data_IF_832958205138
#
_entry.id   IF_832958205138
#
_cell.length_a   1.000
_cell.length_b   1.000
_cell.length_c   1.000
_cell.angle_alpha   90.00
_cell.angle_beta   90.00
_cell.angle_gamma   90.00
#
_symmetry.space_group_name_H-M   'P 1'
#
loop_
_entity.id
_entity.type
_entity.pdbx_description
1 polymer ?
#
# COMPACT_ATOMS: atom_id res chain seq x y z
N UNK A 1 -19.86 -40.09 6.56
CA UNK A 1 -19.64 -39.49 5.35
C UNK A 1 -21.39 -38.57 5.02
N UNK A 2 -20.82 -37.22 5.46
CA UNK A 2 -22.08 -35.80 5.86
C UNK A 2 -22.44 -36.05 3.84
N UNK A 3 -23.72 -36.73 3.59
CA UNK A 3 -24.11 -36.55 2.50
C UNK A 3 -24.36 -34.74 1.96
N UNK A 4 -23.35 -34.89 0.87
CA UNK A 4 -23.75 -33.07 0.72
C UNK A 4 -24.74 -33.32 -0.51
N UNK A 5 -25.54 -32.00 -0.50
CA UNK A 5 -26.48 -32.09 -1.20
C UNK A 5 -26.19 -31.89 -2.74
N UNK A 6 -27.26 -32.29 -4.11
CA UNK A 6 -26.76 -32.30 -5.42
C UNK A 6 -26.42 -31.29 -5.43
N UNK A 7 -25.48 -30.28 -6.15
CA UNK A 7 -25.35 -29.06 -6.69
C UNK A 7 -24.75 -28.06 -5.81
N UNK A 8 -23.81 -28.56 -4.80
CA UNK A 8 -22.98 -27.50 -3.98
C UNK A 8 -21.95 -28.40 -3.95
N UNK A 9 -20.72 -27.31 -4.37
CA UNK A 9 -19.38 -27.63 -4.53
C UNK A 9 -18.58 -27.60 -3.24
N UNK A 10 -18.28 -28.41 -2.36
CA UNK A 10 -17.17 -27.89 -0.88
C UNK A 10 -16.40 -27.08 -0.91
N UNK A 11 -15.75 -27.24 -2.51
CA UNK A 11 -14.26 -26.29 -2.63
C UNK A 11 -14.93 -25.16 -2.33
N UNK A 12 -16.10 -24.46 -3.27
CA UNK A 12 -16.23 -23.52 -3.10
C UNK A 12 -16.59 -22.72 -1.79
N UNK A 13 -17.39 -23.22 -1.20
CA UNK A 13 -17.64 -23.30 0.65
C UNK A 13 -16.59 -22.92 1.33
N UNK A 14 -15.20 -24.20 1.28
CA UNK A 14 -14.33 -24.20 1.84
C UNK A 14 -13.58 -22.39 1.49
N UNK A 15 -13.46 -22.53 0.16
CA UNK A 15 -12.29 -20.93 -0.25
C UNK A 15 -13.30 -19.49 0.51
N UNK A 16 -14.79 -19.71 0.29
CA UNK A 16 -15.24 -18.85 1.17
C UNK A 16 -14.85 -18.68 2.12
N UNK A 17 -14.81 -19.67 3.33
CA UNK A 17 -14.34 -19.21 4.85
C UNK A 17 -12.84 -18.98 4.61
N UNK A 18 -12.11 -19.80 4.09
CA UNK A 18 -10.71 -19.54 4.19
C UNK A 18 -10.32 -17.97 3.69
N UNK A 19 -10.82 -17.75 2.49
CA UNK A 19 -11.25 -16.14 2.32
C UNK A 19 -11.60 -15.11 3.42
N UNK A 20 -12.47 -15.76 4.51
CA UNK A 20 -12.61 -14.27 5.40
C UNK A 20 -11.40 -14.54 6.29
N UNK A 21 -10.71 -15.82 6.43
CA UNK A 21 -10.00 -15.74 7.89
C UNK A 21 -8.29 -15.17 7.32
N UNK A 22 -8.39 -15.26 5.97
CA UNK A 22 -7.04 -14.31 5.47
C UNK A 22 -7.35 -12.94 5.41
N UNK A 23 -8.57 -12.62 4.93
CA UNK A 23 -9.23 -10.92 5.28
C UNK A 23 -8.97 -10.90 6.51
N UNK A 24 -9.37 -11.15 7.68
CA UNK A 24 -9.05 -11.10 9.05
C UNK A 24 -7.52 -11.05 9.31
N UNK A 25 -6.93 -11.98 9.09
CA UNK A 25 -5.36 -12.02 9.32
C UNK A 25 -4.74 -10.58 8.74
N UNK A 26 -4.90 -10.08 7.16
CA UNK A 26 -4.74 -8.89 6.25
C UNK A 26 -5.01 -7.68 7.11
N UNK A 27 -6.14 -7.73 7.95
CA UNK A 27 -6.64 -6.36 8.69
C UNK A 27 -5.89 -6.28 9.79
N UNK A 28 -5.70 -7.79 10.49
CA UNK A 28 -4.59 -7.54 11.39
C UNK A 28 -3.34 -6.84 11.51
N UNK A 29 -2.50 -7.05 10.13
CA UNK A 29 -1.53 -6.56 9.50
C UNK A 29 -1.71 -5.01 9.36
N UNK A 30 -2.59 -4.72 8.40
CA UNK A 30 -3.20 -3.16 8.90
C UNK A 30 -3.53 -2.67 9.89
N UNK A 31 -3.66 -2.97 10.97
CA UNK A 31 -3.91 -2.41 12.31
C UNK A 31 -2.50 -2.45 12.56
N UNK A 32 -1.42 -3.26 13.07
CA UNK A 32 -0.19 -3.32 13.15
C UNK A 32 0.34 -1.93 12.00
N UNK A 33 0.07 -1.84 10.84
CA UNK A 33 1.09 -0.82 10.03
C UNK A 33 0.31 0.57 10.32
N UNK A 34 -1.27 0.38 11.12
CA UNK A 34 -1.45 1.91 11.22
C UNK A 34 -0.74 2.56 12.95
N UNK A 35 -0.63 1.46 13.65
CA UNK A 35 -0.19 1.55 15.03
C UNK A 35 1.43 2.03 14.88
N UNK A 36 2.24 1.66 14.18
CA UNK A 36 3.15 2.32 13.30
C UNK A 36 3.36 3.53 13.04
N UNK A 37 2.21 3.41 11.79
CA UNK A 37 2.26 4.83 11.05
C UNK A 37 2.33 6.08 12.78
N UNK A 38 0.98 6.07 13.39
CA UNK A 38 0.98 6.84 14.63
C UNK A 38 2.39 6.66 15.63
N UNK A 39 2.72 6.01 15.38
CA UNK A 39 3.94 6.26 16.47
C UNK A 39 5.02 6.74 15.79
N UNK A 40 5.54 6.86 14.47
CA UNK A 40 6.38 7.74 13.75
C UNK A 40 5.82 8.99 13.78
N UNK A 41 4.67 9.16 13.36
CA UNK A 41 4.04 10.30 13.16
C UNK A 41 3.94 10.80 14.61
N UNK A 42 3.92 10.66 15.67
CA UNK A 42 3.76 11.17 17.27
C UNK A 42 5.05 11.36 18.01
N UNK A 43 6.25 10.70 17.39
CA UNK A 43 7.66 10.89 17.40
C UNK A 43 8.14 12.15 16.72
N UNK A 44 7.64 12.67 16.07
CA UNK A 44 7.81 13.72 14.53
C UNK A 44 6.99 14.78 14.45
N UNK A 45 6.63 15.38 15.49
CA UNK A 45 5.35 16.21 15.58
C UNK A 45 5.56 17.27 14.52
N UNK A 46 7.19 17.77 13.83
CA UNK A 46 7.18 18.93 13.63
C UNK A 46 7.14 19.18 11.63
N UNK A 47 6.52 18.01 11.26
CA UNK A 47 6.19 17.90 9.78
C UNK A 47 4.88 18.85 8.52
N UNK A 48 4.55 20.14 9.46
CA UNK A 48 4.10 20.82 8.61
C UNK A 48 2.56 20.28 7.89
N UNK A 49 2.13 21.08 7.14
CA UNK A 49 0.64 20.78 6.43
C UNK A 49 0.22 19.10 5.39
N UNK A 50 1.86 18.62 5.11
CA UNK A 50 1.50 17.45 4.98
C UNK A 50 1.92 15.94 5.51
N UNK A 51 2.19 16.64 7.05
CA UNK A 51 1.72 15.49 7.98
C UNK A 51 0.16 15.34 8.30
N UNK A 52 -0.37 16.22 8.56
CA UNK A 52 -1.91 16.49 8.50
C UNK A 52 -2.44 15.62 7.27
N UNK A 53 -2.31 15.50 6.10
CA UNK A 53 -2.74 14.98 5.14
C UNK A 53 -2.41 13.66 5.42
N UNK A 54 -1.19 13.36 5.72
CA UNK A 54 -0.56 11.53 5.75
C UNK A 54 -1.76 11.48 7.18
N UNK A 55 -2.00 11.85 8.39
CA UNK A 55 -2.79 10.91 9.26
C UNK A 55 -3.86 11.07 8.90
N UNK A 56 -4.64 12.29 8.09
CA UNK A 56 -6.06 11.74 7.61
C UNK A 56 -6.70 10.81 6.59
N UNK A 57 -5.52 10.81 5.49
CA UNK A 57 -5.45 9.41 4.55
C UNK A 57 -5.36 8.32 5.46
N UNK A 58 -4.50 7.71 5.74
CA UNK A 58 -4.29 6.69 6.80
C UNK A 58 -5.49 6.48 7.99
N UNK A 59 -5.75 7.54 8.53
CA UNK A 59 -7.13 7.41 9.55
C UNK A 59 -8.23 7.18 8.60
N UNK A 60 -8.77 7.51 7.79
CA UNK A 60 -9.99 6.87 6.58
C UNK A 60 -9.77 5.80 6.43
N UNK A 61 -8.24 5.48 5.35
CA UNK A 61 -8.14 4.27 5.25
C UNK A 61 -8.57 2.88 6.19
N UNK A 62 -7.84 3.04 7.22
CA UNK A 62 -8.08 2.72 8.42
C UNK A 62 -9.72 2.00 8.66
N UNK A 63 -10.03 3.49 9.16
CA UNK A 63 -11.70 3.68 9.11
C UNK A 63 -12.22 2.48 8.63
N UNK A 64 -12.69 2.87 6.97
CA UNK A 64 -13.00 1.76 6.27
C UNK A 64 -12.50 0.52 6.32
N UNK A 65 -11.28 -0.07 6.70
CA UNK A 65 -11.22 -1.58 6.52
C UNK A 65 -11.49 -1.81 7.80
N UNK A 66 -11.99 -0.88 9.50
CA UNK A 66 -12.35 -1.45 10.31
C UNK A 66 -13.73 -2.08 9.93
N UNK A 67 -14.43 -0.95 9.61
CA UNK A 67 -16.11 -1.20 9.02
C UNK A 67 -15.68 -2.30 8.24
N UNK A 68 -15.33 -2.41 7.50
CA UNK A 68 -15.36 -3.54 6.05
C UNK A 68 -15.07 -5.07 6.82
N UNK A 69 -14.12 -4.92 8.07
CA UNK A 69 -13.74 -6.21 8.74
C UNK A 69 -14.68 -6.53 9.97
N UNK A 70 -15.23 -5.41 10.45
CA UNK A 70 -16.20 -5.17 11.49
C UNK A 70 -17.57 -6.49 10.61
N UNK A 71 -18.13 -5.88 9.63
CA UNK A 71 -18.86 -6.41 8.96
C UNK A 71 -18.89 -7.45 8.21
N UNK A 72 -17.53 -7.94 7.65
CA UNK A 72 -17.49 -9.50 7.59
C UNK A 72 -17.43 -10.49 8.66
N UNK A 73 -16.93 -10.03 9.75
CA UNK A 73 -16.95 -10.89 10.61
C UNK A 73 -18.57 -11.51 11.35
N UNK A 74 -19.23 -10.12 11.53
CA UNK A 74 -21.13 -10.27 12.02
C UNK A 74 -21.53 -11.10 10.66
N UNK A 75 -21.40 -10.83 9.93
CA UNK A 75 -22.25 -11.81 8.59
C UNK A 75 -21.79 -13.11 8.80
N UNK A 76 -20.04 -13.48 8.82
CA UNK A 76 -19.44 -14.62 9.05
C UNK A 76 -20.37 -15.95 10.33
N UNK A 77 -20.50 -14.48 11.20
CA UNK A 77 -20.95 -15.01 12.81
C UNK A 77 -22.87 -15.42 12.65
N UNK A 78 -23.19 -14.78 12.08
CA UNK A 78 -24.62 -15.26 11.33
C UNK A 78 -24.59 -16.18 10.61
N UNK A 79 -24.08 -16.24 9.63
CA UNK A 79 -23.68 -17.71 8.33
C UNK A 79 -23.47 -18.84 9.34
N UNK A 80 -22.24 -18.99 9.96
CA UNK A 80 -21.58 -20.39 10.44
C UNK A 80 -22.33 -20.89 12.22
N UNK A 81 -22.91 -19.46 12.58
CA UNK A 81 -23.17 -19.81 14.05
C UNK A 81 -24.36 -19.51 14.22
N UNK A 82 -25.19 -18.58 13.91
CA UNK A 82 -26.41 -18.36 14.09
C UNK A 82 -27.56 -18.98 13.40
N UNK A 83 -27.50 -18.92 11.90
CA UNK A 83 -28.12 -19.54 11.30
C UNK A 83 -28.12 -20.93 11.36
N UNK A 84 -27.74 -21.80 11.75
CA UNK A 84 -27.74 -22.91 12.37
C UNK A 84 -28.63 -23.59 13.07
N UNK A 85 -28.68 -22.66 14.02
CA UNK A 85 -29.45 -22.12 15.46
C UNK A 85 -31.18 -22.20 14.84
N UNK A 86 -30.72 -21.03 13.92
CA UNK A 86 -32.77 -20.62 13.31
C UNK A 86 -33.07 -21.64 12.43
N UNK A 87 -32.52 -22.22 11.56
CA UNK A 87 -32.61 -23.21 10.44
C UNK A 87 -32.65 -24.31 11.33
N UNK A 88 -31.81 -24.99 12.09
CA UNK A 88 -31.82 -25.93 12.82
C UNK A 88 -33.11 -26.73 13.34
N UNK A 89 -33.57 -24.95 13.87
CA UNK A 89 -34.67 -25.45 14.67
C UNK A 89 -36.64 -25.27 13.99
N UNK A 90 -36.08 -24.78 12.98
CA UNK A 90 -37.42 -24.62 12.36
C UNK A 90 -37.52 -25.76 10.89
N UNK A 91 -36.19 -26.07 10.49
CA UNK A 91 -36.15 -27.37 9.91
C UNK A 91 -36.01 -28.87 10.02
N UNK A 92 -37.25 -29.76 9.58
CA UNK A 92 -36.98 -31.06 10.02
C UNK A 92 -35.74 -31.75 8.57
N UNK A 93 -34.95 -31.12 8.13
CA UNK A 93 -34.05 -31.34 7.27
C UNK A 93 -33.25 -30.59 7.79
N UNK A 94 -32.11 -30.88 8.75
CA UNK A 94 -30.42 -30.25 9.15
C UNK A 94 -29.83 -30.48 7.63
N UNK A 95 -29.76 -31.73 6.83
CA UNK A 95 -29.17 -31.74 5.32
C UNK A 95 -29.16 -30.32 4.12
N UNK A 96 -29.77 -29.33 4.22
CA UNK A 96 -30.17 -28.12 3.25
C UNK A 96 -29.49 -27.30 3.75
N UNK A 97 -29.03 -27.21 5.04
CA UNK A 97 -27.96 -25.73 5.39
C UNK A 97 -26.93 -25.42 4.30
N UNK A 98 -26.49 -24.58 3.28
CA UNK A 98 -25.55 -24.41 3.00
C UNK A 98 -25.05 -22.72 3.11
N UNK A 99 -23.78 -22.59 3.41
CA UNK A 99 -23.36 -21.66 3.91
C UNK A 99 -23.78 -19.98 2.81
N UNK A 100 -23.14 -20.80 1.32
CA UNK A 100 -23.78 -19.33 0.81
C UNK A 100 -24.84 -18.78 -0.05
N UNK A 101 -25.99 -19.55 0.51
CA UNK A 101 -27.14 -19.60 0.21
C UNK A 101 -27.74 -18.73 1.47
N UNK A 102 -27.29 -18.98 3.18
CA UNK A 102 -27.78 -17.97 3.89
C UNK A 102 -26.84 -17.10 4.03
N UNK A 103 -25.62 -16.59 3.39
CA UNK A 103 -25.08 -15.47 2.82
C UNK A 103 -25.84 -14.40 2.05
N UNK A 104 -26.46 -15.44 0.53
CA UNK A 104 -27.65 -14.55 -0.36
C UNK A 104 -28.87 -14.12 0.07
N UNK A 105 -29.24 -14.89 1.36
CA UNK A 105 -30.38 -14.00 2.11
C UNK A 105 -30.66 -12.89 3.04
N UNK A 106 -28.98 -12.89 3.40
CA UNK A 106 -28.40 -11.77 4.12
C UNK A 106 -27.46 -10.51 3.51
N UNK A 107 -27.53 -10.81 2.28
CA UNK A 107 -26.93 -9.36 1.77
C UNK A 107 -27.59 -8.51 1.96
N UNK A 108 -28.82 -8.34 2.15
CA UNK A 108 -29.48 -6.77 2.06
C UNK A 108 -28.94 -6.27 3.90
N UNK A 109 -28.74 -7.23 4.39
CA UNK A 109 -28.34 -6.49 5.73
C UNK A 109 -27.97 -5.43 5.91
N UNK A 110 -28.18 -4.13 6.73
CA UNK A 110 -27.74 -3.35 6.50
C UNK A 110 -25.73 -3.64 7.08
N UNK A 111 -25.67 -4.37 7.96
CA UNK A 111 -24.34 -4.25 8.46
C UNK A 111 -23.27 -4.81 7.07
N UNK A 112 -23.82 -6.00 6.11
CA UNK A 112 -23.36 -5.97 4.72
C UNK A 112 -23.14 -5.29 4.14
N UNK A 113 -24.03 -4.43 3.60
CA UNK A 113 -24.26 -3.41 2.24
C UNK A 113 -23.32 -2.35 3.08
N UNK A 114 -22.91 -1.84 4.17
CA UNK A 114 -21.98 -1.26 4.87
C UNK A 114 -20.84 -1.51 4.69
N UNK A 115 -20.70 -2.83 5.10
CA UNK A 115 -18.97 -3.55 4.70
C UNK A 115 -19.16 -3.42 3.46
N UNK A 116 -19.90 -4.04 2.30
CA UNK A 116 -19.29 -3.78 0.88
C UNK A 116 -19.43 -2.62 0.25
N UNK A 117 -19.85 -0.98 0.82
CA UNK A 117 -19.43 0.14 0.51
C UNK A 117 -18.20 0.27 0.92
N UNK A 118 -17.76 0.38 2.24
CA UNK A 118 -16.22 0.70 2.82
C UNK A 118 -15.06 -0.56 1.96
N UNK A 119 -15.48 -1.45 1.51
CA UNK A 119 -14.76 -2.69 0.97
C UNK A 119 -14.41 -2.20 -0.41
N UNK A 120 -15.46 -1.10 -0.61
CA UNK A 120 -15.66 -0.69 -2.49
C UNK A 120 -14.57 0.69 -2.66
N UNK A 121 -15.08 1.91 -1.59
CA UNK A 121 -14.33 2.88 -1.10
C UNK A 121 -12.79 2.35 -0.94
N UNK A 122 -12.72 1.44 -0.37
CA UNK A 122 -11.04 1.98 -0.38
C UNK A 122 -9.89 1.79 -1.08
N UNK A 123 -10.38 1.03 -2.32
CA UNK A 123 -9.83 1.06 -3.95
C UNK A 123 -9.64 2.48 -4.36
N UNK A 124 -10.76 3.68 -3.92
CA UNK A 124 -10.95 4.32 -4.97
C UNK A 124 -9.84 5.82 -3.87
N UNK A 125 -10.14 5.40 -2.87
CA UNK A 125 -8.90 6.45 -2.50
C UNK A 125 -7.49 5.77 -2.52
N UNK A 126 -7.36 4.80 -2.40
CA UNK A 126 -6.05 4.13 -2.54
C UNK A 126 -5.43 4.47 -3.84
N UNK A 127 -6.17 4.27 -5.34
CA UNK A 127 -6.29 4.77 -6.46
C UNK A 127 -5.38 6.44 -6.30
N UNK A 128 -6.67 6.76 -5.92
CA UNK A 128 -6.28 8.35 -6.05
C UNK A 128 -5.09 9.27 -5.23
N UNK A 129 -4.74 8.26 -4.26
CA UNK A 129 -3.10 8.28 -3.84
C UNK A 129 -2.45 7.98 -4.08
N UNK A 130 -1.93 6.98 -5.33
CA UNK A 130 -0.93 6.23 -6.34
C UNK A 130 -1.05 7.24 -7.17
N UNK A 131 -2.14 7.41 -8.19
CA UNK A 131 -1.96 8.71 -9.06
C UNK A 131 -1.79 9.89 -8.29
N UNK A 132 -1.87 10.79 -7.40
CA UNK A 132 -0.95 11.19 -6.88
C UNK A 132 0.52 11.39 -7.03
N UNK A 133 0.53 10.01 -6.18
CA UNK A 133 1.92 9.69 -6.08
C UNK A 133 3.13 9.60 -7.41
N UNK A 134 1.99 9.07 -8.39
CA UNK A 134 2.92 8.75 -9.76
C UNK A 134 3.25 10.45 -9.92
N UNK A 135 1.96 11.56 -9.71
CA UNK A 135 2.44 12.50 -10.32
C UNK A 135 3.86 13.27 -9.63
N UNK A 136 4.02 13.38 -7.92
CA UNK A 136 5.12 13.87 -7.56
C UNK A 136 6.30 12.89 -8.30
N UNK A 137 6.76 11.26 -8.33
CA UNK A 137 7.36 10.92 -9.13
C UNK A 137 7.74 11.67 -10.50
N UNK A 138 7.23 11.42 -11.34
CA UNK A 138 7.57 12.68 -12.45
C UNK A 138 7.60 13.55 -12.81
N UNK A 139 7.24 14.41 -11.15
CA UNK A 139 7.88 16.26 -11.44
C UNK A 139 6.61 16.70 -12.35
N UNK A 140 5.19 16.21 -12.11
CA UNK A 140 4.32 16.53 -12.63
C UNK A 140 4.10 16.61 -13.60
N UNK A 141 4.83 15.88 -14.67
CA UNK A 141 4.49 15.51 -16.11
C UNK A 141 2.85 15.20 -16.25
N UNK A 142 2.01 16.72 -16.95
CA UNK A 142 0.76 16.24 -16.67
C UNK A 142 0.54 15.08 -18.30
N UNK A 143 1.11 14.56 -19.17
CA UNK A 143 0.59 13.89 -20.18
C UNK A 143 0.87 12.50 -19.82
N UNK A 144 1.01 12.27 -18.15
CA UNK A 144 1.43 11.06 -17.97
C UNK A 144 -0.03 10.81 -17.33
N UNK A 145 -1.40 11.33 -17.28
CA UNK A 145 -2.62 11.63 -16.04
C UNK A 145 -3.58 11.34 -17.78
N UNK A 146 -2.82 11.19 -18.62
CA UNK A 146 -4.27 10.98 -20.26
C UNK A 146 -4.57 9.56 -20.22
N UNK A 147 -3.89 8.51 -19.18
CA UNK A 147 -4.07 7.19 -19.51
C UNK A 147 -4.70 6.73 -17.81
N UNK A 148 -4.17 7.23 -16.52
CA UNK A 148 -4.80 6.63 -15.78
C UNK A 148 -5.57 7.39 -15.36
N UNK A 149 -6.27 8.71 -15.21
CA UNK A 149 -7.49 9.11 -14.94
C UNK A 149 -9.00 8.89 -15.68
N UNK A 150 -8.58 8.52 -17.08
CA UNK A 150 -9.78 7.87 -17.28
C UNK A 150 -10.43 6.15 -17.37
N UNK A 151 -9.22 5.76 -16.74
CA UNK A 151 -9.24 4.44 -16.34
C UNK A 151 -10.12 4.77 -14.82
N UNK A 152 -9.23 5.77 -13.80
CA UNK A 152 -9.88 5.78 -12.84
C UNK A 152 -11.53 6.03 -12.48
N UNK A 153 -11.72 7.06 -13.60
CA UNK A 153 -13.16 7.48 -13.44
C UNK A 153 -13.93 6.18 -14.02
N UNK A 154 -13.67 5.31 -14.99
CA UNK A 154 -14.56 4.32 -15.53
C UNK A 154 -14.52 3.25 -14.36
N UNK A 155 -13.10 3.55 -13.44
CA UNK A 155 -13.62 2.15 -12.31
C UNK A 155 -14.16 2.48 -11.42
N UNK A 156 -14.14 4.19 -11.07
CA UNK A 156 -15.04 4.62 -9.90
C UNK A 156 -16.63 4.34 -10.46
N UNK A 157 -16.98 5.06 -12.23
CA UNK A 157 -18.47 4.38 -12.62
C UNK A 157 -18.69 3.07 -12.11
N UNK A 158 -17.95 1.89 -12.79
CA UNK A 158 -18.23 0.81 -12.64
C UNK A 158 -18.75 0.19 -11.19
N UNK A 159 -18.08 1.11 -10.29
CA UNK A 159 -18.14 0.40 -9.02
C UNK A 159 -19.66 0.44 -8.44
N UNK A 160 -20.52 1.49 -8.81
CA UNK A 160 -21.96 1.74 -8.54
C UNK A 160 -22.84 0.67 -9.39
N UNK A 161 -22.74 -0.02 -10.42
CA UNK A 161 -23.74 -0.76 -10.74
C UNK A 161 -23.42 -2.25 -9.95
N UNK A 162 -21.92 -2.28 -10.03
CA UNK A 162 -21.52 -3.55 -8.65
C UNK A 162 -21.77 -3.36 -7.57
N UNK A 163 -22.09 -2.01 -6.68
CA UNK A 163 -22.20 -2.29 -5.71
C UNK A 163 -24.25 -2.67 -5.59
N UNK A 164 -25.07 -1.73 -6.98
CA UNK A 164 -26.56 -1.97 -6.64
C UNK A 164 -26.71 -4.09 -6.94
N UNK A 165 -25.62 -4.69 -7.83
CA UNK A 165 -25.81 -5.95 -8.08
C UNK A 165 -25.56 -6.69 -6.78
N UNK A 166 -24.75 -6.14 -5.61
CA UNK A 166 -24.16 -7.09 -4.85
C UNK A 166 -24.75 -7.06 -3.38
N UNK A 167 -26.23 -5.61 -3.35
CA UNK A 167 -26.47 -5.32 -2.44
C UNK A 167 -28.00 -6.04 -2.62
N UNK A 168 -28.42 -5.92 -3.76
CA UNK A 168 -29.74 -6.07 -4.21
C UNK A 168 -29.90 -7.42 -4.87
N UNK A 169 -29.38 -8.61 -4.52
CA UNK A 169 -29.93 -9.91 -5.29
C UNK A 169 -31.18 -10.25 -5.34
N UNK A 170 -31.48 -10.73 -6.37
CA UNK A 170 -32.83 -11.15 -7.24
C UNK A 170 -33.48 -10.44 -7.76
N UNK A 171 -33.36 -9.51 -8.31
CA UNK A 171 -33.81 -8.35 -8.92
C UNK A 171 -32.89 -8.84 -10.51
N UNK A 172 -34.02 -9.36 -11.29
CA UNK A 172 -33.93 -9.90 -12.57
C UNK A 172 -33.13 -9.03 -13.33
N UNK A 173 -32.80 -7.79 -13.80
CA UNK A 173 -32.46 -6.91 -14.50
C UNK A 173 -30.74 -6.39 -14.08
N UNK A 174 -30.33 -7.09 -12.89
CA UNK A 174 -28.72 -6.54 -12.22
C UNK A 174 -28.45 -8.03 -12.55
N UNK A 175 -29.29 -8.92 -11.71
CA UNK A 175 -28.79 -10.76 -11.48
C UNK A 175 -27.71 -10.89 -13.13
N UNK A 176 -28.58 -11.02 -14.27
CA UNK A 176 -28.26 -11.35 -15.19
C UNK A 176 -26.56 -11.06 -15.61
N UNK A 177 -26.46 -9.44 -15.18
CA UNK A 177 -24.95 -8.80 -15.53
C UNK A 177 -24.36 -8.61 -14.24
N UNK A 178 -24.43 -9.11 -13.29
CA UNK A 178 -23.84 -8.91 -12.10
C UNK A 178 -22.42 -9.90 -12.13
N UNK A 179 -21.85 -10.86 -12.63
CA UNK A 179 -20.67 -10.89 -12.83
C UNK A 179 -19.75 -10.55 -14.19
N UNK A 180 -20.99 -9.77 -15.45
CA UNK A 180 -20.05 -9.06 -16.36
C UNK A 180 -19.07 -7.67 -15.31
N UNK A 181 -20.44 -7.10 -14.73
CA UNK A 181 -19.69 -5.78 -13.88
C UNK A 181 -18.92 -5.86 -12.85
N UNK A 182 -18.58 -7.43 -12.22
CA UNK A 182 -17.43 -7.66 -11.52
C UNK A 182 -16.17 -8.08 -11.51
N UNK A 183 -16.31 -8.60 -13.45
CA UNK A 183 -15.10 -9.18 -14.11
C UNK A 183 -14.47 -7.33 -14.87
N UNK A 184 -15.29 -6.59 -14.88
CA UNK A 184 -15.05 -5.36 -15.59
C UNK A 184 -14.44 -4.52 -14.46
N UNK A 185 -15.39 -4.30 -13.50
CA UNK A 185 -14.69 -3.35 -12.26
C UNK A 185 -13.54 -4.18 -12.01
N UNK A 186 -13.08 -5.05 -11.51
CA UNK A 186 -11.92 -6.02 -11.01
C UNK A 186 -10.80 -5.68 -12.15
N UNK A 187 -11.16 -5.67 -13.59
CA UNK A 187 -9.96 -5.46 -14.71
C UNK A 187 -9.34 -4.23 -14.87
N UNK A 188 -10.47 -2.84 -14.63
CA UNK A 188 -10.30 -1.97 -14.58
C UNK A 188 -9.12 -1.42 -13.35
N UNK A 189 -9.57 -2.14 -11.99
CA UNK A 189 -8.93 -1.90 -10.91
C UNK A 189 -7.59 -1.80 -11.29
N UNK A 190 -7.22 -3.32 -11.86
CA UNK A 190 -5.80 -4.13 -11.79
C UNK A 190 -5.19 -3.36 -13.01
N UNK A 191 -5.80 -3.14 -13.93
CA UNK A 191 -4.99 -2.48 -15.04
C UNK A 191 -4.44 -1.14 -14.84
N UNK A 192 -5.19 -0.43 -13.89
CA UNK A 192 -4.94 0.97 -13.44
C UNK A 192 -3.84 1.20 -12.54
N UNK A 193 -3.72 -0.32 -11.51
CA UNK A 193 -2.54 -0.78 -10.77
C UNK A 193 -1.29 -0.70 -11.41
N UNK A 194 -1.91 -1.67 -12.34
CA UNK A 194 -0.49 -2.26 -13.37
C UNK A 194 0.39 -1.29 -13.85
N UNK A 195 -0.41 -0.09 -14.31
CA UNK A 195 -0.15 0.88 -15.34
C UNK A 195 0.82 1.51 -14.66
N UNK A 196 0.59 1.59 -13.50
CA UNK A 196 0.57 3.15 -12.55
C UNK A 196 1.82 2.74 -11.87
N UNK A 197 2.12 1.03 -11.54
CA UNK A 197 3.45 0.40 -11.06
C UNK A 197 4.36 0.22 -11.72
N UNK A 198 4.04 0.08 -13.18
CA UNK A 198 4.81 -0.26 -14.41
C UNK A 198 5.62 1.53 -15.11
N UNK A 199 4.71 2.21 -14.75
CA UNK A 199 5.22 4.04 -14.85
C UNK A 199 6.47 4.39 -13.37
N UNK A 200 5.86 3.85 -12.56
CA UNK A 200 6.88 4.12 -11.03
C UNK A 200 7.96 3.00 -11.46
N UNK A 201 7.87 1.94 -11.39
CA UNK A 201 9.21 1.15 -11.73
C UNK A 201 9.89 1.67 -12.76
N UNK A 202 9.71 2.25 -13.57
CA UNK A 202 10.36 2.78 -15.02
C UNK A 202 11.08 3.67 -14.20
N UNK A 203 10.64 4.72 -14.11
CA UNK A 203 11.30 5.44 -13.31
C UNK A 203 12.34 5.77 -12.17
N UNK A 204 11.90 4.89 -11.60
CA UNK A 204 12.87 4.41 -10.26
C UNK A 204 13.77 3.44 -10.38
N UNK A 205 13.99 2.96 -12.20
CA UNK A 205 14.68 2.27 -12.18
C UNK A 205 15.99 3.27 -13.18
N UNK A 206 15.19 4.64 -13.84
CA UNK A 206 16.07 5.12 -14.59
C UNK A 206 16.90 6.34 -13.51
N UNK A 207 16.19 6.58 -12.40
CA UNK A 207 16.58 7.15 -11.25
C UNK A 207 18.11 6.61 -10.54
N UNK A 208 18.04 5.35 -10.27
CA UNK A 208 18.81 4.14 -9.85
C UNK A 208 20.02 4.22 -10.74
N UNK A 209 19.40 4.09 -11.95
CA UNK A 209 20.75 4.28 -12.76
C UNK A 209 21.72 5.39 -13.03
N UNK A 210 20.82 6.43 -12.88
CA UNK A 210 21.56 7.95 -12.41
C UNK A 210 22.57 8.59 -11.18
N UNK A 211 21.77 7.67 -10.31
CA UNK A 211 22.90 7.41 -8.72
C UNK A 211 23.69 6.72 -8.71
N UNK A 212 23.49 5.61 -9.26
CA UNK A 212 24.70 4.74 -9.03
C UNK A 212 25.80 5.19 -9.91
N UNK A 213 25.85 6.06 -10.96
CA UNK A 213 26.84 6.44 -11.66
C UNK A 213 27.61 7.86 -11.19
N UNK A 214 26.77 8.44 -10.18
CA UNK A 214 26.87 9.51 -9.55
C UNK A 214 27.57 9.22 -7.70
N UNK A 215 27.05 8.50 -6.97
CA UNK A 215 27.46 7.99 -5.98
C UNK A 215 28.21 6.74 -5.61
N UNK A 216 28.45 5.73 -6.94
CA UNK A 216 28.70 4.51 -6.82
C UNK A 216 28.03 3.42 -6.07
N UNK A 217 28.38 2.27 -6.53
CA UNK A 217 27.16 1.35 -6.45
C UNK A 217 26.87 0.91 -4.50
N UNK A 218 27.60 1.23 -3.78
CA UNK A 218 27.79 1.35 -1.98
C UNK A 218 26.32 1.62 -1.27
N UNK A 219 26.62 3.14 -1.77
CA UNK A 219 25.42 3.93 -1.13
C UNK A 219 24.30 4.09 -1.97
N UNK A 220 24.28 3.84 -3.01
CA UNK A 220 22.74 3.72 -3.59
C UNK A 220 22.21 2.49 -3.48
N UNK A 221 22.59 1.88 -2.97
CA UNK A 221 22.23 -0.10 -2.56
C UNK A 221 21.15 0.18 -1.28
N UNK A 222 21.19 0.82 -0.50
CA UNK A 222 20.30 0.95 0.32
C UNK A 222 18.97 1.69 0.16
N UNK A 223 18.76 2.66 -0.75
CA UNK A 223 18.13 3.43 -1.42
C UNK A 223 17.37 2.78 -2.07
N UNK A 224 17.61 1.58 -3.22
CA UNK A 224 17.59 1.59 -4.58
C UNK A 224 17.18 -0.29 -4.27
N UNK A 225 17.31 -0.72 -3.51
CA UNK A 225 16.71 -2.34 -3.51
C UNK A 225 15.86 -2.71 -4.38
N UNK A 226 15.43 -4.16 -4.50
CA UNK A 226 14.73 -4.83 -5.42
C UNK A 226 13.43 -4.92 -4.91
N UNK A 227 13.65 -5.33 -3.59
CA UNK A 227 12.25 -5.18 -2.90
C UNK A 227 11.66 -4.02 -2.68
N UNK A 228 12.37 -2.89 -2.24
CA UNK A 228 12.00 -1.18 -2.14
C UNK A 228 11.23 -0.88 -3.41
N UNK A 229 11.81 -1.04 -4.24
CA UNK A 229 11.27 -0.77 -5.56
C UNK A 229 9.84 -1.44 -6.34
N UNK A 230 9.94 -2.92 -5.86
CA UNK A 230 8.46 -3.51 -5.67
C UNK A 230 7.61 -3.07 -4.51
N UNK A 231 8.08 -2.69 -3.27
CA UNK A 231 6.74 -1.84 -2.30
C UNK A 231 6.38 -0.39 -2.94
N UNK A 232 7.50 0.14 -3.37
CA UNK A 232 7.40 1.70 -4.01
C UNK A 232 6.50 1.17 -4.68
N UNK A 233 6.37 0.94 -5.89
CA UNK A 233 5.68 0.56 -7.05
C UNK A 233 3.95 -0.03 -6.41
N UNK A 234 3.93 -0.27 -5.62
CA UNK A 234 2.71 -0.91 -5.51
C UNK A 234 2.40 -2.18 -5.65
N UNK A 235 3.93 -2.80 -6.25
CA UNK A 235 4.04 -4.09 -6.99
C UNK A 235 3.18 -5.72 -6.77
N UNK A 236 2.85 -5.34 -5.19
CA UNK A 236 2.54 -6.44 -4.14
C UNK A 236 1.25 -6.65 -4.66
N UNK A 237 -0.02 -4.96 -4.32
CA UNK A 237 -1.40 -5.35 -4.87
C UNK A 237 -2.09 -5.74 -6.17
N UNK A 238 -1.11 -5.12 -7.41
CA UNK A 238 -1.26 -5.64 -8.60
C UNK A 238 -1.04 -7.32 -8.42
N UNK A 239 0.36 -7.80 -8.28
CA UNK A 239 0.49 -8.89 -7.91
C UNK A 239 -0.83 -10.06 -7.45
N UNK A 240 -1.34 -9.85 -6.55
CA UNK A 240 -2.25 -9.99 -6.12
C UNK A 240 -3.41 -9.76 -6.86
N UNK A 241 -4.00 -8.77 -7.44
CA UNK A 241 -4.69 -8.68 -8.04
C UNK A 241 -4.62 -9.23 -9.68
N UNK A 242 -3.53 -9.42 -10.10
CA UNK A 242 -3.62 -10.56 -11.22
C UNK A 242 -3.76 -11.99 -11.49
N UNK A 243 -3.16 -12.48 -10.12
CA UNK A 243 -3.73 -13.90 -9.15
C UNK A 243 -5.19 -13.96 -9.05
N UNK A 244 -6.02 -12.97 -8.55
CA UNK A 244 -7.56 -13.00 -8.25
C UNK A 244 -8.11 -13.16 -10.06
N UNK A 245 -7.84 -11.74 -10.90
CA UNK A 245 -8.20 -11.81 -11.90
C UNK A 245 -8.41 -12.86 -12.75
N UNK A 246 -7.46 -13.63 -13.17
CA UNK A 246 -6.86 -15.24 -13.72
C UNK A 246 -7.71 -16.29 -13.07
N UNK A 247 -8.26 -16.40 -11.71
CA UNK A 247 -8.55 -17.00 -11.22
C UNK A 247 -10.50 -16.80 -11.26
N UNK A 248 -10.82 -15.71 -11.49
CA UNK A 248 -12.22 -15.33 -11.36
C UNK A 248 -12.29 -15.32 -12.78
N UNK A 249 -11.10 -15.29 -14.35
CA UNK A 249 -11.71 -15.45 -15.96
C UNK A 249 -11.73 -17.18 -15.60
N UNK A 250 -11.07 -17.90 -15.38
CA UNK A 250 -10.88 -19.46 -15.28
C UNK A 250 -12.48 -19.99 -14.65
N UNK A 251 -13.45 -18.73 -13.90
CA UNK A 251 -13.93 -19.66 -12.85
C UNK A 251 -13.79 -20.98 -11.66
N UNK A 252 -12.60 -20.29 -11.29
CA UNK A 252 -12.07 -21.60 -10.34
C UNK A 252 -12.46 -21.05 -9.28
N UNK A 253 -12.73 -22.27 -8.72
CA UNK A 253 -13.50 -22.38 -7.07
C UNK A 253 -12.56 -21.19 -5.86
N UNK A 254 -11.07 -21.18 -6.16
CA UNK A 254 -10.00 -20.67 -5.50
C UNK A 254 -10.45 -19.11 -5.65
N UNK A 255 -11.31 -18.20 -6.39
CA UNK A 255 -11.54 -17.23 -6.73
C UNK A 255 -12.30 -16.48 -5.25
N UNK A 256 -12.82 -17.08 -4.28
CA UNK A 256 -13.22 -16.44 -3.56
C UNK A 256 -12.02 -16.18 -2.50
N UNK A 257 -11.47 -16.98 -2.04
CA UNK A 257 -9.97 -17.04 -1.41
C UNK A 257 -9.16 -16.12 -1.71
N UNK A 258 -9.18 -15.49 -3.13
CA UNK A 258 -7.89 -14.09 -3.44
C UNK A 258 -8.94 -12.88 -3.31
N UNK A 259 -10.34 -13.28 -3.39
CA UNK A 259 -11.31 -11.75 -3.23
C UNK A 259 -11.37 -11.15 -2.81
N UNK A 260 -11.69 -12.15 -1.41
CA UNK A 260 -11.98 -11.84 0.32
C UNK A 260 -10.66 -10.95 1.20
N UNK A 261 -9.78 -11.03 0.54
CA UNK A 261 -8.47 -10.44 1.40
C UNK A 261 -8.13 -9.12 0.19
N UNK A 262 -8.60 -9.29 -0.96
CA UNK A 262 -7.95 -8.60 -2.13
C UNK A 262 -8.10 -6.95 -1.72
N UNK A 263 -9.28 -6.03 -1.08
CA UNK A 263 -9.30 -5.03 -0.35
C UNK A 263 -8.33 -4.49 0.44
N UNK A 264 -7.94 -5.19 1.32
CA UNK A 264 -7.06 -5.15 2.66
C UNK A 264 -5.58 -5.44 1.76
N UNK A 265 -5.44 -6.05 1.00
CA UNK A 265 -4.31 -6.20 0.58
C UNK A 265 -3.24 -4.92 -0.34
N UNK A 266 -4.42 -4.64 -0.74
CA UNK A 266 -4.76 -3.01 -1.59
C UNK A 266 -4.33 -2.12 -0.01
N UNK A 267 -5.04 -1.88 0.43
CA UNK A 267 -4.73 -1.19 1.74
C UNK A 267 -3.33 -1.03 2.21
N UNK A 268 -3.11 -2.08 2.77
CA UNK A 268 -1.95 -2.70 3.43
C UNK A 268 -0.92 -2.00 2.34
N UNK A 269 -0.86 -2.78 1.42
CA UNK A 269 0.70 -2.10 0.02
C UNK A 269 0.30 -0.14 0.01
N UNK A 270 -0.60 0.11 0.01
CA UNK A 270 -0.57 1.75 0.64
C UNK A 270 -0.24 2.47 1.99
N UNK A 271 -0.56 1.56 2.71
CA UNK A 271 -0.12 1.77 4.34
C UNK A 271 1.38 1.72 4.27
N UNK A 272 1.49 1.08 3.57
CA UNK A 272 3.40 0.59 3.69
C UNK A 272 4.31 1.60 3.08
N UNK A 273 3.92 2.28 2.06
CA UNK A 273 3.91 3.34 1.13
C UNK A 273 4.18 4.49 2.42
N UNK A 274 2.98 5.06 2.34
CA UNK A 274 2.73 5.96 3.79
C UNK A 274 3.40 5.58 4.58
N UNK A 275 3.75 4.57 5.72
CA UNK A 275 4.55 4.43 6.22
C UNK A 275 6.15 4.79 5.91
N UNK A 276 6.51 4.07 4.86
CA UNK A 276 7.74 5.16 4.32
C UNK A 276 7.88 6.55 3.72
N UNK A 277 6.78 6.66 3.14
CA UNK A 277 6.90 8.55 3.01
C UNK A 277 7.08 8.88 4.55
N UNK A 278 6.36 8.52 5.89
CA UNK A 278 6.76 8.97 7.27
C UNK A 278 7.52 8.75 7.80
N UNK A 279 8.29 7.78 7.48
CA UNK A 279 9.84 7.60 7.36
C UNK A 279 11.14 8.38 6.81
N UNK A 280 10.70 9.01 5.88
CA UNK A 280 12.17 9.57 4.87
C UNK A 280 12.49 8.94 4.12
N UNK A 281 11.87 7.43 4.10
CA UNK A 281 12.71 6.47 3.24
C UNK A 281 11.57 6.40 1.91
N UNK A 282 11.06 6.74 1.90
CA UNK A 282 10.73 6.67 0.69
C UNK A 282 11.06 8.25 -0.82
N UNK A 283 11.16 7.88 -1.60
CA UNK A 283 10.98 8.90 -3.26
C UNK A 283 9.80 10.14 -3.02
N UNK A 284 10.75 11.33 -2.13
CA UNK A 284 9.41 12.28 -2.14
C UNK A 284 10.40 13.32 -2.85
N UNK A 285 9.07 14.70 -3.39
CA UNK A 285 9.59 15.53 -4.48
C UNK A 285 10.80 15.67 -3.97
N UNK A 286 11.04 16.34 -3.30
CA UNK A 286 12.62 16.61 -2.83
C UNK A 286 13.71 15.70 -3.15
N UNK A 287 13.65 14.42 -2.87
CA UNK A 287 14.76 13.53 -3.06
C UNK A 287 14.60 13.35 -4.69
N UNK A 288 13.86 13.30 -5.46
CA UNK A 288 13.63 13.27 -6.93
C UNK A 288 14.12 14.86 -7.68
N UNK A 289 14.28 15.54 -6.72
CA UNK A 289 14.90 16.82 -7.48
C UNK A 289 16.14 16.67 -6.99
N UNK A 290 16.51 16.48 -5.81
CA UNK A 290 17.70 15.96 -5.72
C UNK A 290 18.54 15.33 -6.47
N UNK A 291 17.70 13.87 -7.32
CA UNK A 291 18.18 13.10 -7.76
C UNK A 291 18.79 13.34 -9.31
N UNK A 292 17.71 14.51 -9.50
CA UNK A 292 17.84 15.21 -10.71
C UNK A 292 18.73 15.77 -11.23
N UNK A 293 18.75 16.89 -9.76
CA UNK A 293 20.18 17.56 -10.22
C UNK A 293 21.31 16.87 -9.50
N UNK A 294 21.65 15.76 -9.65
CA UNK A 294 22.87 15.08 -8.85
C UNK A 294 23.27 15.28 -7.97
N UNK A 295 22.98 16.06 -7.56
CA UNK A 295 22.87 16.80 -5.95
C UNK A 295 22.15 16.42 -4.80
N UNK A 296 22.70 14.57 -4.52
CA UNK A 296 22.38 13.90 -3.70
C UNK A 296 23.45 14.24 -1.97
N UNK A 297 24.32 15.49 -2.28
CA UNK A 297 25.01 15.76 -1.34
C UNK A 297 24.65 15.88 0.21
N UNK A 298 25.37 15.40 0.52
CA UNK A 298 25.45 15.62 2.27
C UNK A 298 24.79 16.52 2.80
N UNK A 299 24.63 17.59 2.86
CA UNK A 299 23.87 18.71 3.31
C UNK A 299 22.74 17.53 3.85
N UNK A 300 21.73 17.27 3.43
CA UNK A 300 20.28 16.64 4.45
C UNK A 300 20.65 15.68 5.36
N UNK A 301 21.82 15.16 5.75
CA UNK A 301 22.20 14.87 6.68
C UNK A 301 22.57 15.64 7.86
N UNK A 302 23.37 16.59 7.45
CA UNK A 302 24.07 17.87 8.33
C UNK A 302 22.94 18.65 9.15
N UNK A 303 21.55 18.93 8.30
CA UNK A 303 20.47 19.56 8.63
C UNK A 303 19.88 18.37 9.53
N UNK A 304 20.05 17.68 9.69
CA UNK A 304 19.22 16.54 10.89
C UNK A 304 20.53 15.86 12.14
N UNK A 305 21.40 15.90 12.02
CA UNK A 305 22.44 15.89 13.30
C UNK A 305 22.26 16.70 13.91
N UNK A 306 21.81 16.51 15.12
CA UNK A 306 21.87 17.45 16.68
C UNK A 306 23.60 18.28 16.27
N UNK A 307 23.72 19.83 16.67
CA UNK A 307 25.23 19.69 16.70
C UNK A 307 25.24 18.47 17.82
N UNK A 308 26.77 18.11 17.75
CA UNK A 308 27.33 17.47 18.68
C UNK A 308 28.09 19.00 19.62
N UNK A 309 27.37 19.19 20.52
CA UNK A 309 28.02 20.25 21.23
C UNK A 309 29.47 18.84 21.98
N UNK A 310 30.47 19.82 20.75
CA UNK A 310 31.78 19.88 21.42
C UNK A 310 31.78 20.47 22.50
N UNK A 311 32.33 19.88 23.93
CA UNK A 311 32.48 20.45 25.08
C UNK A 311 33.30 21.71 24.56
N UNK A 312 33.65 22.70 25.27
CA UNK A 312 34.97 23.17 24.74
C UNK A 312 36.50 22.58 25.33
N UNK A 313 37.06 21.97 24.62
CA UNK A 313 38.63 21.59 25.33
C UNK A 313 39.13 23.02 25.82
N UNK A 314 39.45 22.73 26.88
CA UNK A 314 40.05 22.92 27.83
C UNK A 314 41.41 22.74 27.45
N UNK A 315 41.99 23.42 26.70
CA UNK A 315 42.97 23.88 25.51
C UNK A 315 43.38 24.53 26.57
N UNK A 316 44.21 24.46 27.81
CA UNK A 316 44.88 25.02 28.29
C UNK A 316 46.34 25.67 27.77
N UNK A 317 46.66 27.43 27.90
CA UNK A 317 47.56 27.82 27.29
C UNK A 317 48.78 27.61 27.26
N UNK A 318 49.11 25.95 27.13
CA UNK A 318 51.00 25.94 27.35
C UNK A 318 50.78 24.87 26.04
N UNK A 319 50.00 24.84 24.96
CA UNK A 319 50.94 24.26 24.01
C UNK A 319 51.05 25.00 23.15
N UNK A 320 50.90 26.15 22.65
CA UNK A 320 51.05 27.44 21.89
C UNK A 320 51.90 28.99 22.06
N UNK A 321 53.21 27.49 22.65
CA UNK A 321 54.77 28.23 22.65
C UNK A 321 55.70 27.46 21.91
N UNK A 322 55.57 26.42 21.15
CA UNK A 322 56.60 26.16 20.27
C UNK A 322 56.26 26.08 18.71
N UNK A 323 55.44 26.98 18.57
CA UNK A 323 55.62 27.09 16.89
C UNK A 323 55.09 28.97 16.41
N UNK A 324 55.99 29.57 16.44
CA UNK A 324 56.22 30.90 15.73
C UNK A 324 57.27 31.15 15.90
N UNK A 325 58.06 31.33 14.72
CA UNK A 325 59.26 31.56 13.81
C UNK A 325 59.14 32.99 13.99
N UNK A 326 60.07 34.06 13.59
CA UNK A 326 61.30 34.40 12.52
C UNK A 326 62.67 34.36 13.15
N UNK A 327 63.73 34.75 11.93
CA UNK A 327 63.44 35.63 10.91
C UNK A 327 65.06 35.12 10.35
N UNK A 328 64.86 35.57 9.00
CA UNK A 328 65.96 35.66 7.63
C UNK A 328 67.29 35.69 8.01
N UNK A 329 68.12 35.21 6.84
CA UNK A 329 69.08 36.33 5.86
C UNK A 329 70.50 35.93 6.14
N UNK A 330 71.58 35.51 5.25
CA UNK A 330 73.00 35.00 5.36
C UNK A 330 73.26 34.22 3.98
N UNK A 331 73.95 34.60 3.30
CA UNK A 331 74.04 34.82 1.88
C UNK A 331 75.56 34.33 1.87
N UNK A 332 76.06 33.19 1.41
CA UNK A 332 77.50 33.01 0.43
C UNK A 332 77.92 31.62 0.29
N UNK A 333 78.07 31.84 -1.41
CA UNK A 333 78.68 30.68 -2.51
C UNK A 333 80.25 30.10 -1.66
N UNK A 334 81.16 29.07 -1.59
CA UNK A 334 82.11 28.82 -2.70
C UNK A 334 82.38 27.38 -2.60
N UNK A 335 82.54 26.44 -3.49
CA UNK A 335 83.59 25.60 -4.10
C UNK A 335 83.99 24.32 -2.81
N UNK A 336 84.22 23.33 -3.20
CA UNK A 336 85.66 22.72 -3.36
C UNK A 336 86.40 21.77 -2.78
N UNK A 337 86.19 20.29 -2.61
CA UNK A 337 87.41 19.43 -1.95
C UNK A 337 86.78 18.25 -0.51
N UNK A 338 86.74 17.30 -1.03
CA UNK A 338 88.08 16.24 -1.32
C UNK A 338 87.40 14.93 -1.38
#
# INVERSE_FOLDING_TARGET
>A
MVSVPPGVDIRLERAGFDGVIISILAYGALLMLYIQLLRVLLTRPKRGKVFWAISAYSALLFTFGSIAAGGKIKIAEYVYVSSRFTEGFNSTNIDTWVPSHVYQESVRSSMNVMSRVCTTLTPWIGDAFMIYRLMVIWSYQWWLLLLPVPLYISHVGMAIPLLITETRPGDIFWEEKSRLYGIIFHTLCVSLNLLISLLITAKLLTMRKKLEIALGKLGASFYTSWFTILVESGGFATLWGIIYLATLAQNHWSQNDFLQPYYYVIALTRMIIVLRMAQNQAWCRDTVSAANMGVMDWEVSSAHTMPVDVPPSDIGKDGMKQLKSPVSSGTSMHTLGQ
#
